data_IF_084919915231
#
_entry.id   IF_084919915231
#
_cell.length_a   1.000
_cell.length_b   1.000
_cell.length_c   1.000
_cell.angle_alpha   90.00
_cell.angle_beta   90.00
_cell.angle_gamma   90.00
#
_symmetry.space_group_name_H-M   'P 1'
#
loop_
_entity.id
_entity.type
_entity.pdbx_description
1 polymer ?
#
# COMPACT_ATOMS: atom_id res chain seq x y z
N UNK A 1 -12.07 11.41 12.12
CA UNK A 1 -12.15 10.38 10.44
C UNK A 1 -11.20 10.26 9.90
N UNK A 2 -10.75 9.58 9.68
CA UNK A 2 -9.39 9.15 8.97
C UNK A 2 -9.17 9.33 7.53
N UNK A 3 -9.07 10.54 7.69
CA UNK A 3 -8.90 11.40 6.27
C UNK A 3 -7.23 10.51 5.11
N UNK A 4 -7.28 10.41 4.17
CA UNK A 4 -5.94 9.82 3.42
C UNK A 4 -5.64 8.53 3.86
N UNK A 5 -6.28 7.57 3.50
CA UNK A 5 -6.35 6.05 3.70
C UNK A 5 -6.60 5.35 2.52
N UNK A 6 -6.07 3.82 2.60
CA UNK A 6 -6.41 2.72 1.54
C UNK A 6 -6.53 1.61 2.11
N UNK A 7 -6.88 0.25 0.94
CA UNK A 7 -7.18 -0.93 1.25
C UNK A 7 -6.02 -1.38 0.14
N UNK A 8 -5.01 -2.63 0.40
CA UNK A 8 -4.77 -3.18 -0.50
C UNK A 8 -4.72 -4.58 -0.51
N UNK A 9 -5.58 -5.00 -1.12
CA UNK A 9 -6.11 -6.53 -1.64
C UNK A 9 -4.64 -7.76 -1.34
N UNK A 10 -4.42 -8.75 -1.28
CA UNK A 10 -3.62 -9.79 -1.14
C UNK A 10 -3.92 -11.26 -1.96
N UNK A 11 -3.43 -11.85 -2.10
CA UNK A 11 -3.78 -12.65 -2.89
C UNK A 11 -4.97 -13.99 -2.07
N UNK A 12 -5.03 -13.97 -1.03
CA UNK A 12 -6.01 -14.42 -0.12
C UNK A 12 -7.67 -13.73 0.09
N UNK A 13 -7.52 -12.71 -0.26
CA UNK A 13 -8.97 -12.19 -0.26
C UNK A 13 -8.89 -11.42 1.38
N UNK A 14 -7.97 -11.08 1.72
CA UNK A 14 -7.25 -10.16 2.92
C UNK A 14 -7.21 -9.07 2.16
N UNK A 15 -7.81 -7.88 3.00
CA UNK A 15 -7.14 -6.57 2.90
C UNK A 15 -6.37 -6.19 3.92
N UNK A 16 -5.11 -5.92 3.39
CA UNK A 16 -4.69 -4.57 4.53
C UNK A 16 -5.01 -2.93 4.47
N UNK A 17 -5.32 -2.84 5.28
CA UNK A 17 -5.12 -1.10 5.39
C UNK A 17 -3.84 -0.77 5.95
N UNK A 18 -3.95 0.98 5.09
CA UNK A 18 -2.65 2.18 5.32
C UNK A 18 -3.15 2.95 5.22
N UNK A 19 -2.28 3.93 5.86
CA UNK A 19 -2.89 5.33 6.01
C UNK A 19 -1.41 6.03 4.89
N UNK A 20 -1.99 7.42 3.90
CA UNK A 20 -0.70 8.25 3.65
C UNK A 20 0.49 8.36 3.81
N UNK A 21 0.54 7.96 5.23
CA UNK A 21 2.02 8.38 5.82
C UNK A 21 2.76 6.83 5.74
N UNK A 22 2.11 5.76 5.29
CA UNK A 22 2.77 4.32 5.02
C UNK A 22 3.76 4.61 3.64
N UNK A 23 2.61 5.42 2.82
CA UNK A 23 3.26 5.49 1.11
C UNK A 23 4.40 6.46 1.23
N UNK A 24 5.62 6.10 0.51
CA UNK A 24 6.91 6.10 0.22
C UNK A 24 6.93 7.29 -0.61
N UNK A 25 7.92 8.56 -0.35
CA UNK A 25 8.20 9.27 -1.93
C UNK A 25 7.03 9.85 -1.92
N UNK A 26 5.53 10.53 -0.96
CA UNK A 26 4.70 11.13 -0.82
C UNK A 26 3.45 11.10 -2.13
N UNK A 27 3.71 9.38 -2.59
CA UNK A 27 3.38 8.61 -3.53
C UNK A 27 1.54 8.76 -3.69
N UNK A 28 1.03 8.74 -2.02
CA UNK A 28 -0.06 8.56 -1.82
C UNK A 28 -1.34 8.85 -3.26
N UNK A 29 -0.95 10.45 -3.41
CA UNK A 29 -1.72 10.86 -4.38
C UNK A 29 -1.73 10.46 -6.30
N UNK A 30 -0.75 9.26 -6.04
CA UNK A 30 -0.43 8.55 -7.48
C UNK A 30 -0.95 7.34 -7.18
N UNK A 31 -1.06 6.91 -6.45
CA UNK A 31 -2.09 5.98 -6.12
C UNK A 31 -3.28 5.47 -6.76
N UNK A 32 -3.65 4.53 -7.63
CA UNK A 32 -5.28 4.28 -7.97
C UNK A 32 -5.86 2.71 -7.85
N UNK A 33 -6.88 3.01 -7.77
CA UNK A 33 -7.19 1.33 -7.62
C UNK A 33 -6.76 0.76 -8.81
N UNK A 34 -5.78 -0.68 -8.61
CA UNK A 34 -5.43 -1.42 -9.66
C UNK A 34 -3.93 -0.95 -9.73
N UNK A 35 -3.77 -0.25 -9.06
CA UNK A 35 -2.23 0.11 -8.69
C UNK A 35 -1.35 -1.17 -8.07
N UNK A 36 -0.17 -1.96 -8.73
CA UNK A 36 0.55 -2.57 -7.90
C UNK A 36 1.11 -1.93 -6.85
N UNK A 37 1.15 -2.69 -5.68
CA UNK A 37 2.39 -2.25 -4.32
C UNK A 37 3.43 -3.37 -3.98
N UNK A 38 4.07 -2.82 -3.55
CA UNK A 38 4.79 -4.20 -2.56
C UNK A 38 4.50 -3.28 -1.34
N UNK A 39 4.37 -3.83 -0.21
CA UNK A 39 4.30 -3.65 1.32
C UNK A 39 4.89 -4.10 2.35
N UNK A 40 5.07 -3.56 3.40
CA UNK A 40 5.71 -4.19 5.08
C UNK A 40 4.42 -4.27 5.53
N UNK A 41 3.88 -5.46 5.71
CA UNK A 41 3.09 -5.88 7.32
C UNK A 41 3.33 -5.55 8.35
N UNK A 42 2.76 -4.87 9.33
CA UNK A 42 2.87 -4.99 10.81
C UNK A 42 1.93 -5.66 11.18
N UNK A 43 2.37 -7.05 11.73
CA UNK A 43 1.34 -8.06 12.06
C UNK A 43 0.67 -7.55 13.55
N UNK A 44 1.44 -6.84 14.44
CA UNK A 44 1.14 -6.24 15.68
C UNK A 44 -0.56 -5.98 15.56
N UNK A 45 -1.76 -6.83 16.29
CA UNK A 45 -3.32 -5.85 16.00
C UNK A 45 -3.09 -4.97 16.77
N UNK A 46 -3.24 -3.71 15.86
CA UNK A 46 -3.72 -3.31 16.10
C UNK A 46 -5.36 -2.95 16.31
N UNK A 47 -6.06 -2.54 16.49
CA UNK A 47 -7.41 -2.08 16.45
C UNK A 47 -8.04 -2.71 15.82
N UNK A 48 -7.69 -2.67 14.70
CA UNK A 48 -8.27 -3.28 13.27
C UNK A 48 -7.55 -3.77 12.63
N UNK A 49 -6.84 -4.75 13.27
CA UNK A 49 -5.95 -6.07 13.00
C UNK A 49 -4.31 -5.38 12.01
N UNK A 50 -4.15 -6.24 11.16
CA UNK A 50 -2.99 -6.16 10.38
C UNK A 50 -3.44 -4.97 9.70
N UNK A 51 -2.20 -4.22 9.47
CA UNK A 51 -1.75 -2.54 8.71
C UNK A 51 -0.58 -3.01 7.93
N UNK A 52 -0.33 -2.19 6.77
CA UNK A 52 0.61 -1.70 6.45
C UNK A 52 1.43 -0.54 6.84
N UNK A 53 3.02 -0.79 7.12
CA UNK A 53 3.46 -0.01 7.87
C UNK A 53 4.40 0.79 6.89
N UNK A 54 4.56 0.35 5.69
CA UNK A 54 4.97 0.55 4.62
C UNK A 54 4.29 0.23 3.11
N UNK A 55 4.39 1.33 2.49
CA UNK A 55 3.43 1.19 0.85
C UNK A 55 4.81 1.73 0.15
N UNK A 56 4.83 0.68 -0.79
CA UNK A 56 5.78 1.54 -2.40
C UNK A 56 5.12 1.29 -3.42
N UNK A 57 4.65 1.97 -4.29
CA UNK A 57 4.10 1.63 -5.84
C UNK A 57 5.32 1.11 -6.84
N UNK A 58 4.63 -0.05 -7.08
CA UNK A 58 5.56 -0.62 -8.09
C UNK A 58 5.42 0.17 -9.42
N UNK A 59 6.43 0.28 -9.54
CA UNK A 59 6.08 1.63 -10.74
C UNK A 59 6.02 1.01 -12.52
N UNK A 60 4.77 0.85 -13.25
CA UNK A 60 4.61 0.11 -14.81
C UNK A 60 6.29 1.36 -15.33
N UNK A 61 7.42 0.52 -15.91
CA UNK A 61 8.22 1.02 -16.31
C UNK A 61 9.25 1.07 -15.78
N UNK A 62 10.60 -0.05 -15.79
CA UNK A 62 11.79 0.17 -16.06
C UNK A 62 12.24 -0.93 -16.54
N UNK A 63 11.43 -1.49 -18.09
CA UNK A 63 11.76 -2.55 -18.54
C UNK A 63 12.43 -1.82 -19.88
N UNK A 64 13.98 -1.38 -19.48
CA UNK A 64 14.85 -0.95 -20.88
C UNK A 64 15.19 -2.12 -21.31
N UNK A 65 14.58 -2.38 -22.80
CA UNK A 65 15.16 -3.44 -23.57
C UNK A 65 16.39 -2.70 -24.33
N UNK A 66 17.47 -2.58 -23.98
CA UNK A 66 18.91 -2.53 -24.58
C UNK A 66 19.47 -4.03 -25.07
#
# INVERSE_FOLDING_TARGET
LFDDYGFISITDGQEIYFHRNAVLSDAFDKLAVGSEVSLAIDEKEGVAGPQASTVRPVGKHHIVEQ
#
